data_IF_617618230751
#
_entry.id   IF_617618230751
#
_cell.length_a   1.000
_cell.length_b   1.000
_cell.length_c   1.000
_cell.angle_alpha   90.00
_cell.angle_beta   90.00
_cell.angle_gamma   90.00
#
_symmetry.space_group_name_H-M   'P 1'
#
loop_
_entity.id
_entity.type
_entity.pdbx_description
1 polymer ?
#
# COMPACT_ATOMS: atom_id res chain seq x y z
N UNK A 1 10.79 31.83 -21.68
CA UNK A 1 10.38 31.31 -20.32
C UNK A 1 8.88 31.16 -20.21
N UNK A 2 7.85 30.71 -19.98
CA UNK A 2 7.04 30.24 -19.76
C UNK A 2 7.11 30.19 -18.35
N UNK A 3 6.31 31.03 -17.84
CA UNK A 3 5.71 30.16 -16.18
C UNK A 3 5.02 29.21 -16.40
N UNK A 4 5.40 28.39 -15.55
CA UNK A 4 4.72 27.09 -15.32
C UNK A 4 4.04 27.46 -14.62
N UNK A 5 2.31 27.78 -15.46
CA UNK A 5 1.77 27.90 -13.94
C UNK A 5 0.77 27.08 -12.98
N UNK A 6 0.96 27.51 -12.21
CA UNK A 6 0.65 26.48 -11.02
C UNK A 6 -0.53 25.46 -11.25
N UNK A 7 -0.60 24.18 -10.90
CA UNK A 7 -2.00 23.79 -11.48
C UNK A 7 -2.75 24.39 -10.05
N UNK A 8 -3.87 24.60 -10.25
CA UNK A 8 -4.89 25.08 -9.09
C UNK A 8 -4.49 23.52 -8.62
N UNK A 9 -4.65 24.34 -7.26
CA UNK A 9 -5.11 22.46 -6.32
C UNK A 9 -6.42 22.41 -6.56
N UNK A 10 -6.56 20.72 -7.42
CA UNK A 10 -7.72 20.12 -7.48
C UNK A 10 -8.50 20.28 -5.80
N UNK A 11 -9.29 21.15 -5.55
CA UNK A 11 -10.76 20.59 -4.63
C UNK A 11 -10.47 18.88 -4.47
N UNK A 12 -9.40 18.30 -3.58
CA UNK A 12 -10.61 17.26 -3.21
C UNK A 12 -11.26 16.38 -2.24
N UNK A 13 -12.25 15.83 -2.95
CA UNK A 13 -13.24 15.69 -2.36
C UNK A 13 -13.28 15.11 -0.89
N UNK A 14 -11.69 14.38 -0.96
CA UNK A 14 -11.35 14.29 0.75
C UNK A 14 -10.76 14.80 1.76
N UNK A 15 -11.50 14.60 2.78
CA UNK A 15 -10.90 15.64 4.34
C UNK A 15 -9.21 15.37 4.49
N UNK A 16 -8.47 16.30 4.44
CA UNK A 16 -6.77 16.49 4.71
C UNK A 16 -7.06 16.35 6.20
N UNK A 17 -7.90 16.85 6.50
CA UNK A 17 -7.59 16.57 8.35
C UNK A 17 -7.76 15.44 8.68
N UNK A 18 -9.09 14.92 8.18
CA UNK A 18 -9.05 12.99 8.43
C UNK A 18 -7.93 12.26 8.24
N UNK A 19 -6.93 12.42 6.82
CA UNK A 19 -6.58 11.74 6.62
C UNK A 19 -5.24 12.17 7.49
N UNK A 20 -5.16 13.34 7.80
CA UNK A 20 -3.69 13.74 8.43
C UNK A 20 -3.63 13.27 9.98
N UNK A 21 -5.27 12.72 10.78
CA UNK A 21 -5.26 12.34 12.07
C UNK A 21 -5.19 10.51 11.71
N UNK A 22 -5.47 10.05 10.97
CA UNK A 22 -5.01 8.78 10.80
C UNK A 22 -3.60 8.32 11.23
N UNK A 23 -2.83 8.94 9.82
CA UNK A 23 -1.79 8.86 9.95
C UNK A 23 -0.79 9.24 11.00
N UNK A 24 -0.91 10.54 11.18
CA UNK A 24 0.08 11.04 12.24
C UNK A 24 -0.59 10.38 13.97
N UNK A 25 -1.92 9.71 14.00
CA UNK A 25 -2.35 9.40 15.01
C UNK A 25 -2.49 7.74 15.18
N UNK A 26 -3.24 7.14 14.66
CA UNK A 26 -2.87 5.59 14.66
C UNK A 26 -2.07 5.13 13.53
N UNK A 27 -1.28 5.70 12.90
CA UNK A 27 -0.59 5.15 12.34
C UNK A 27 -1.41 4.66 10.46
N UNK A 28 -2.70 4.64 10.76
CA UNK A 28 -3.68 3.74 9.37
C UNK A 28 -4.71 4.53 9.28
N UNK A 29 -4.70 4.17 8.13
CA UNK A 29 -6.46 4.70 7.45
C UNK A 29 -6.61 4.44 6.67
N UNK A 30 -8.30 3.94 6.40
CA UNK A 30 -8.61 3.16 5.29
C UNK A 30 -9.74 3.68 4.84
N UNK A 31 -9.91 3.65 3.31
CA UNK A 31 -11.08 4.09 2.46
C UNK A 31 -11.75 2.68 1.81
N UNK A 32 -13.00 2.73 2.37
CA UNK A 32 -13.79 1.43 2.20
C UNK A 32 -14.39 1.98 0.72
N UNK A 33 -14.13 0.87 -0.17
CA UNK A 33 -14.65 0.71 -1.70
C UNK A 33 -14.60 2.21 -2.38
N UNK A 34 -12.80 2.17 -2.44
CA UNK A 34 -12.46 3.11 -3.07
C UNK A 34 -12.65 2.07 -4.34
N UNK A 35 -12.69 1.25 -4.78
CA UNK A 35 -12.82 1.24 -6.12
C UNK A 35 -14.25 -0.17 -6.39
N UNK A 36 -14.54 -0.24 -7.82
CA UNK A 36 -15.92 -0.93 -7.81
C UNK A 36 -15.52 -2.56 -7.63
N UNK A 37 -16.00 -3.28 -7.45
CA UNK A 37 -16.29 -4.82 -7.41
C UNK A 37 -15.78 -5.26 -8.77
N UNK A 38 -15.75 -4.80 -9.90
CA UNK A 38 -15.33 -5.09 -11.85
C UNK A 38 -14.14 -4.83 -11.50
N UNK A 39 -13.43 -3.45 -11.05
CA UNK A 39 -12.25 -3.15 -11.15
C UNK A 39 -11.56 -4.13 -10.23
N UNK A 40 -11.87 -4.51 -8.79
CA UNK A 40 -11.12 -5.16 -7.77
C UNK A 40 -11.36 -6.61 -8.40
N UNK A 41 -12.25 -7.25 -8.97
CA UNK A 41 -12.20 -8.65 -9.67
C UNK A 41 -10.94 -8.56 -11.15
N UNK A 42 -10.97 -7.71 -11.98
CA UNK A 42 -9.72 -7.33 -12.64
C UNK A 42 -8.51 -7.69 -12.04
N UNK A 43 -8.16 -6.73 -11.39
CA UNK A 43 -7.10 -6.88 -10.91
C UNK A 43 -6.70 -8.49 -9.99
N UNK A 44 -7.93 -8.58 -9.45
CA UNK A 44 -7.72 -10.23 -8.88
C UNK A 44 -7.10 -11.11 -9.72
N UNK A 45 -7.83 -11.38 -11.03
CA UNK A 45 -7.92 -12.41 -11.95
C UNK A 45 -5.83 -11.81 -12.87
N UNK A 46 -5.54 -10.82 -13.13
CA UNK A 46 -4.10 -10.00 -13.23
C UNK A 46 -3.07 -10.61 -12.01
N UNK A 47 -3.29 -10.82 -10.76
CA UNK A 47 -3.03 -11.15 -9.91
C UNK A 47 -2.33 -12.59 -9.85
N UNK A 48 -3.96 -13.28 -10.12
CA UNK A 48 -3.91 -14.60 -10.16
C UNK A 48 -2.79 -15.50 -11.27
N UNK A 49 -2.91 -14.80 -12.33
CA UNK A 49 -1.81 -15.26 -13.28
C UNK A 49 -0.77 -14.76 -12.93
N UNK A 50 -0.30 -13.72 -12.81
CA UNK A 50 1.39 -13.44 -11.91
C UNK A 50 1.92 -14.20 -11.03
N UNK A 51 0.68 -14.76 -9.99
CA UNK A 51 1.09 -15.80 -8.81
C UNK A 51 1.40 -16.80 -9.57
N UNK A 52 0.64 -17.38 -10.53
CA UNK A 52 1.48 -18.42 -10.89
C UNK A 52 2.45 -18.73 -11.91
N UNK A 53 2.52 -17.69 -12.70
CA UNK A 53 3.92 -17.44 -13.46
C UNK A 53 4.76 -17.20 -12.40
N UNK A 54 5.03 -16.25 -11.01
CA UNK A 54 6.02 -16.30 -10.24
C UNK A 54 6.32 -17.72 -9.71
N UNK A 55 6.06 -18.73 -9.46
CA UNK A 55 5.76 -19.69 -8.53
C UNK A 55 6.25 -20.88 -10.15
N UNK A 56 6.11 -20.73 -11.20
CA UNK A 56 7.22 -21.34 -12.31
C UNK A 56 8.46 -20.88 -12.61
N UNK A 57 8.72 -19.95 -11.78
CA UNK A 57 10.16 -19.09 -12.32
C UNK A 57 11.06 -19.55 -10.59
N UNK A 58 12.51 -19.93 -10.88
CA UNK A 58 13.17 -19.90 -9.75
C UNK A 58 13.12 -18.16 -8.93
N UNK A 59 12.95 -18.62 -8.02
CA UNK A 59 12.97 -17.10 -7.18
C UNK A 59 11.84 -16.17 -7.37
N UNK A 60 11.08 -16.34 -8.11
CA UNK A 60 9.95 -15.78 -8.72
C UNK A 60 9.06 -15.04 -7.57
N UNK A 61 8.92 -15.97 -6.45
CA UNK A 61 8.35 -16.12 -5.09
C UNK A 61 9.17 -15.58 -4.44
N UNK A 62 9.26 -14.73 -3.47
CA UNK A 62 9.90 -14.71 -2.29
C UNK A 62 9.19 -15.41 -0.77
N UNK A 63 9.30 -16.20 -0.50
CA UNK A 63 9.29 -16.94 0.92
C UNK A 63 9.38 -16.13 2.03
N UNK A 64 7.70 -15.81 2.53
CA UNK A 64 7.39 -15.02 3.67
C UNK A 64 7.14 -15.80 4.83
N UNK A 65 7.53 -16.80 4.82
CA UNK A 65 7.04 -18.20 5.91
C UNK A 65 6.38 -19.25 5.46
N UNK A 66 6.14 -20.52 6.05
CA UNK A 66 5.80 -21.40 5.15
C UNK A 66 4.22 -21.41 4.63
N UNK A 67 3.95 -21.52 3.47
CA UNK A 67 3.01 -21.19 2.84
C UNK A 67 2.58 -20.00 2.48
N UNK A 68 3.29 -18.80 2.61
CA UNK A 68 3.26 -17.41 2.62
C UNK A 68 4.04 -16.70 1.51
N UNK A 69 3.43 -16.10 0.47
CA UNK A 69 4.81 -15.83 -0.82
C UNK A 69 4.43 -14.34 -0.72
N UNK A 70 5.37 -13.21 -1.15
CA UNK A 70 5.67 -12.01 -1.33
C UNK A 70 6.06 -11.92 -3.10
N UNK A 71 5.22 -11.61 -4.53
CA UNK A 71 5.77 -11.25 -5.21
C UNK A 71 5.87 -9.71 -5.91
N UNK A 72 7.38 -9.45 -6.29
CA UNK A 72 7.29 -8.01 -6.84
C UNK A 72 7.34 -8.17 -8.16
N UNK A 73 5.95 -6.76 -8.65
CA UNK A 73 5.88 -7.08 -10.03
C UNK A 73 6.36 -5.64 -10.83
N UNK A 74 6.49 -5.63 -12.01
CA UNK A 74 5.93 -4.25 -13.47
C UNK A 74 4.65 -3.53 -13.03
N UNK A 75 4.88 -2.15 -12.96
CA UNK A 75 3.69 -1.45 -13.37
C UNK A 75 2.69 -2.05 -14.38
N UNK A 76 3.44 -2.26 -15.07
CA UNK A 76 2.96 -2.83 -16.81
C UNK A 76 2.30 -4.03 -16.88
N UNK A 77 2.41 -5.26 -15.60
CA UNK A 77 1.72 -6.49 -15.58
C UNK A 77 0.49 -6.55 -14.69
N UNK A 78 0.12 -5.41 -14.69
CA UNK A 78 -1.54 -5.26 -14.23
C UNK A 78 -2.43 -4.27 -14.91
N UNK A 79 -3.79 -4.36 -15.26
CA UNK A 79 -4.56 -3.88 -16.33
C UNK A 79 -4.63 -2.24 -15.60
N UNK A 80 -4.82 -2.44 -14.33
CA UNK A 80 -5.35 -1.40 -13.43
C UNK A 80 -3.77 -0.50 -12.98
N UNK A 81 -2.83 -0.25 -13.58
CA UNK A 81 -1.63 0.79 -12.77
C UNK A 81 -2.66 1.99 -12.55
N UNK A 82 -2.34 2.74 -13.39
CA UNK A 82 -2.74 4.21 -13.82
C UNK A 82 -3.80 4.49 -12.56
N UNK A 83 -5.06 3.36 -12.84
CA UNK A 83 -6.30 3.83 -12.47
C UNK A 83 -5.73 3.68 -10.93
N UNK A 84 -5.27 3.10 -10.28
CA UNK A 84 -4.41 2.61 -8.81
C UNK A 84 -3.61 3.69 -8.79
N UNK A 85 -3.01 4.26 -8.97
CA UNK A 85 -1.82 5.15 -8.10
C UNK A 85 -2.23 6.63 -8.54
N UNK A 86 -3.02 6.50 -9.77
CA UNK A 86 -4.27 8.02 -9.94
C UNK A 86 -5.25 8.14 -8.85
N UNK A 87 -6.01 7.04 -8.61
CA UNK A 87 -7.03 7.27 -7.78
C UNK A 87 -6.93 8.16 -6.99
N UNK A 88 -7.87 9.58 -6.86
CA UNK A 88 -7.84 10.87 -6.33
C UNK A 88 -7.42 11.04 -4.79
N UNK A 89 -7.87 9.53 -4.48
CA UNK A 89 -7.96 9.57 -2.83
C UNK A 89 -6.11 9.26 -2.44
N UNK A 90 -5.40 8.44 -3.44
CA UNK A 90 -4.28 7.96 -3.13
C UNK A 90 -3.60 9.48 -3.01
N UNK A 91 -3.46 10.21 -4.31
CA UNK A 91 -3.20 11.42 -5.17
C UNK A 91 -3.08 12.05 -3.40
N UNK A 92 -4.59 12.36 -2.97
CA UNK A 92 -4.51 13.10 -1.96
C UNK A 92 -3.67 12.72 -0.48
N UNK A 93 -3.96 11.88 -0.37
CA UNK A 93 -2.79 11.29 0.84
C UNK A 93 -1.85 11.08 0.36
N UNK A 94 -0.89 11.17 -0.25
CA UNK A 94 0.29 11.44 -0.70
C UNK A 94 0.83 12.55 -0.44
N UNK A 95 0.38 13.75 -1.44
CA UNK A 95 0.39 15.27 -1.25
C UNK A 95 0.20 15.64 0.18
N UNK A 96 -0.77 15.39 0.52
CA UNK A 96 -0.62 15.34 1.72
C UNK A 96 0.30 15.33 2.48
N UNK A 97 0.48 14.08 2.80
CA UNK A 97 1.58 13.35 3.93
C UNK A 97 3.12 13.72 3.13
N UNK A 98 3.20 13.24 2.17
CA UNK A 98 4.67 13.19 1.19
C UNK A 98 4.78 14.47 1.05
N UNK A 99 4.25 15.29 0.13
CA UNK A 99 4.38 16.53 -0.41
C UNK A 99 3.97 16.07 -1.78
N UNK A 100 4.21 17.33 -3.00
CA UNK A 100 3.81 16.84 -4.59
C UNK A 100 5.06 15.84 -5.35
N UNK A 101 6.04 15.67 -4.99
CA UNK A 101 6.89 15.35 -5.14
C UNK A 101 6.99 14.13 -4.57
N UNK A 102 6.25 13.22 -4.47
CA UNK A 102 5.82 12.12 -3.81
C UNK A 102 6.45 11.02 -5.57
N UNK A 103 6.80 9.78 -5.44
CA UNK A 103 7.62 8.77 -6.06
C UNK A 103 6.65 7.36 -5.26
N UNK A 104 6.19 7.05 -6.38
CA UNK A 104 5.93 4.91 -6.42
C UNK A 104 7.35 4.31 -6.76
N UNK A 105 7.34 3.83 -5.15
CA UNK A 105 8.70 3.27 -5.58
C UNK A 105 8.82 1.86 -5.92
N UNK A 106 7.81 1.05 -5.45
CA UNK A 106 7.35 -0.58 -5.18
C UNK A 106 6.01 -0.74 -5.31
N UNK A 107 6.23 -1.37 -6.26
CA UNK A 107 4.29 -2.70 -6.15
C UNK A 107 4.46 -4.02 -6.50
N UNK A 108 4.05 -4.73 -5.45
CA UNK A 108 3.65 -5.93 -5.43
C UNK A 108 2.45 -6.96 -4.69
N UNK A 109 2.52 -7.65 -4.41
CA UNK A 109 1.04 -8.39 -3.47
C UNK A 109 1.98 -9.70 -2.50
N UNK A 110 0.86 -10.14 -1.95
CA UNK A 110 1.07 -10.60 -0.88
C UNK A 110 -0.17 -11.97 -0.75
N UNK A 111 0.00 -13.26 -0.74
CA UNK A 111 -0.45 -14.26 -0.98
C UNK A 111 -0.12 -15.49 0.33
N UNK A 112 -1.27 -15.11 1.01
CA UNK A 112 -1.25 -16.32 2.21
C UNK A 112 -2.59 -17.56 2.02
N UNK A 113 -1.25 -18.24 1.50
CA UNK A 113 -2.40 -19.71 1.19
C UNK A 113 -2.72 -20.56 2.23
N UNK A 114 -3.49 -21.21 2.48
CA UNK A 114 -3.81 -22.58 3.46
C UNK A 114 -2.59 -22.77 4.36
N UNK A 115 -3.33 -22.76 5.53
CA UNK A 115 -1.61 -22.96 6.49
C UNK A 115 -0.79 -21.90 6.76
N UNK A 116 -1.16 -20.89 5.90
CA UNK A 116 0.07 -19.83 6.64
C UNK A 116 0.11 -19.52 7.87
N UNK A 117 1.87 -18.98 8.87
CA UNK A 117 1.66 -18.64 9.77
C UNK A 117 1.47 -17.06 9.75
N UNK A 118 1.28 -16.51 11.14
CA UNK A 118 1.59 -15.55 11.41
C UNK A 118 2.71 -14.75 11.09
N UNK A 119 2.87 -13.65 10.53
CA UNK A 119 4.08 -12.86 10.50
C UNK A 119 4.61 -12.18 11.87
N UNK A 120 6.12 -12.55 12.26
CA UNK A 120 6.34 -11.85 13.35
C UNK A 120 6.17 -10.10 13.13
N UNK A 121 5.96 -9.57 14.42
CA UNK A 121 5.81 -8.00 14.20
C UNK A 121 7.20 -7.67 13.43
N UNK A 122 6.88 -6.12 12.84
CA UNK A 122 7.74 -5.80 11.80
C UNK A 122 7.32 -4.26 11.34
N UNK A 123 8.19 -3.89 10.70
CA UNK A 123 7.23 -2.53 9.47
C UNK A 123 8.03 -2.87 8.16
N UNK A 124 7.46 -2.72 7.22
CA UNK A 124 7.51 -2.78 5.92
C UNK A 124 9.01 -2.08 5.39
N UNK A 125 9.13 -0.87 6.21
CA UNK A 125 10.39 -0.17 5.82
C UNK A 125 10.95 0.71 7.37
N UNK A 126 12.30 0.64 7.26
CA UNK A 126 12.93 0.53 8.78
C UNK A 126 12.10 2.29 8.97
N UNK A 127 12.23 2.59 10.32
CA UNK A 127 11.88 4.02 10.50
C UNK A 127 13.02 4.89 10.20
N UNK A 128 13.06 5.75 9.59
CA UNK A 128 14.20 7.03 9.38
C UNK A 128 14.26 8.00 10.86
N UNK A 129 15.17 8.87 10.76
CA UNK A 129 15.85 9.75 11.92
C UNK A 129 14.10 11.06 11.77
N UNK A 130 14.23 11.20 10.68
CA UNK A 130 13.06 12.07 10.39
C UNK A 130 11.31 12.03 10.77
N UNK A 131 11.65 10.71 11.10
CA UNK A 131 10.20 9.90 11.72
C UNK A 131 10.07 9.72 12.94
N UNK A 132 11.27 9.02 13.46
CA UNK A 132 11.50 8.81 14.66
C UNK A 132 11.72 10.14 15.52
N UNK A 133 12.47 11.30 15.22
CA UNK A 133 12.96 12.27 16.04
C UNK A 133 11.63 13.60 15.42
N UNK A 134 11.85 13.49 14.43
CA UNK A 134 11.66 14.70 13.28
C UNK A 134 9.59 14.49 13.50
N UNK A 135 9.42 13.45 13.52
CA UNK A 135 8.03 13.23 13.49
C UNK A 135 7.14 13.54 12.36
N UNK A 136 7.57 13.23 11.18
CA UNK A 136 7.54 13.15 10.03
C UNK A 136 7.70 12.01 9.34
N UNK A 137 6.49 11.79 8.98
CA UNK A 137 6.10 10.56 7.69
C UNK A 137 7.13 10.61 6.27
N UNK A 138 7.26 10.02 5.76
CA UNK A 138 8.17 10.19 4.69
C UNK A 138 8.15 8.63 3.39
N UNK A 139 7.43 7.73 3.97
CA UNK A 139 7.17 6.21 3.39
C UNK A 139 5.38 5.89 3.56
N UNK A 140 4.92 5.65 2.73
CA UNK A 140 2.77 5.16 2.68
C UNK A 140 2.79 3.89 2.08
N UNK A 141 2.77 3.40 2.88
CA UNK A 141 2.14 1.51 2.43
C UNK A 141 0.62 1.61 1.62
N UNK A 142 0.20 0.95 0.52
CA UNK A 142 -1.11 1.27 0.40
C UNK A 142 -1.63 -0.78 -0.05
N UNK A 143 -2.46 -0.50 0.96
CA UNK A 143 -2.90 -1.88 1.13
C UNK A 143 -4.14 -2.12 0.16
N UNK A 144 -4.62 -3.24 -0.74
CA UNK A 144 -5.87 -3.52 -1.49
C UNK A 144 -5.73 -4.56 -1.62
N UNK A 145 -7.23 -5.24 -1.12
CA UNK A 145 -7.67 -6.76 -1.34
C UNK A 145 -8.25 -6.80 -2.09
N UNK A 146 -8.24 -8.17 -3.04
CA UNK A 146 -8.77 -8.50 -4.02
C UNK A 146 -9.66 -9.77 -3.68
N UNK A 147 -9.84 -10.06 -2.41
CA UNK A 147 -10.96 -10.73 -2.16
C UNK A 147 -11.67 -10.50 -0.49
N UNK A 148 -12.35 -11.01 -0.46
CA UNK A 148 -13.09 -10.72 0.99
C UNK A 148 -12.23 -11.56 1.58
N UNK A 149 -12.19 -10.84 2.67
CA UNK A 149 -10.93 -11.14 3.72
C UNK A 149 -11.44 -11.24 5.38
N UNK A 150 -11.55 -13.08 5.30
CA UNK A 150 -12.41 -13.30 6.62
C UNK A 150 -11.49 -13.45 8.07
N UNK A 151 -11.80 -13.76 8.86
CA UNK A 151 -11.34 -13.98 10.29
C UNK A 151 -10.10 -15.01 9.84
N UNK A 152 -10.59 -16.43 9.44
CA UNK A 152 -9.45 -17.51 9.20
C UNK A 152 -8.62 -17.44 8.25
N UNK A 153 -8.88 -16.50 7.10
CA UNK A 153 -7.95 -15.80 6.31
C UNK A 153 -6.74 -15.19 6.75
N UNK A 154 -6.26 -14.72 8.20
CA UNK A 154 -5.21 -13.85 8.81
C UNK A 154 -5.73 -12.32 8.02
N UNK A 155 -6.36 -11.91 8.79
CA UNK A 155 -6.55 -10.72 8.42
C UNK A 155 -5.53 -9.76 8.54
N UNK A 156 -5.04 -8.75 7.84
CA UNK A 156 -3.96 -8.04 8.41
C UNK A 156 -4.20 -7.17 9.89
N UNK A 157 -3.06 -7.02 10.49
CA UNK A 157 -3.26 -6.73 11.78
C UNK A 157 -1.80 -5.35 12.19
N UNK A 158 -2.32 -4.17 12.60
CA UNK A 158 -1.86 -3.02 13.13
C UNK A 158 -1.31 -2.77 14.48
N UNK A 159 -0.96 -2.56 15.10
CA UNK A 159 -0.53 -1.71 16.27
C UNK A 159 -0.37 -0.45 16.44
N UNK A 160 -1.29 0.20 16.10
CA UNK A 160 -1.58 1.99 16.47
C UNK A 160 -0.49 2.73 16.91
N UNK A 161 -0.01 3.67 16.35
CA UNK A 161 0.62 4.95 17.03
C UNK A 161 2.66 4.25 16.78
N UNK A 162 2.94 3.09 16.77
CA UNK A 162 3.52 2.29 16.66
C UNK A 162 4.57 2.89 15.91
N UNK A 163 4.52 3.42 14.53
CA UNK A 163 5.20 4.04 13.36
C UNK A 163 6.03 4.94 13.80
N UNK A 164 5.94 5.65 15.75
CA UNK A 164 6.93 6.25 16.68
C UNK A 164 7.76 5.96 16.84
N UNK A 165 7.63 4.34 16.93
CA UNK A 165 8.96 3.75 18.71
C UNK A 165 10.10 3.30 17.65
N UNK A 166 10.94 3.86 18.36
CA UNK A 166 12.48 3.04 18.02
C UNK A 166 12.39 1.83 18.01
N UNK A 167 13.01 1.16 16.79
CA UNK A 167 12.94 -0.10 16.48
C UNK A 167 13.90 -0.41 18.05
N UNK A 168 13.56 -2.03 18.40
CA UNK A 168 14.56 -2.99 19.49
C UNK A 168 15.45 -3.72 18.84
#
# INVERSE_FOLDING_TARGET
MEAIKALNPVSSPYDVAEIMGGLYGDGIIALKSAFSREWVQQLGEDIAILYQDALKRPGGAVGRGANRHYVEIHPENIRGFVDLVMHPWIITVCEAVLGPEYKIVEIGFDVPNPGAKDQPWHRDFPAPEDTLFGRRLNSLAFNLTTVDVTEDMGPFVIAPGTQWDVPE
#
